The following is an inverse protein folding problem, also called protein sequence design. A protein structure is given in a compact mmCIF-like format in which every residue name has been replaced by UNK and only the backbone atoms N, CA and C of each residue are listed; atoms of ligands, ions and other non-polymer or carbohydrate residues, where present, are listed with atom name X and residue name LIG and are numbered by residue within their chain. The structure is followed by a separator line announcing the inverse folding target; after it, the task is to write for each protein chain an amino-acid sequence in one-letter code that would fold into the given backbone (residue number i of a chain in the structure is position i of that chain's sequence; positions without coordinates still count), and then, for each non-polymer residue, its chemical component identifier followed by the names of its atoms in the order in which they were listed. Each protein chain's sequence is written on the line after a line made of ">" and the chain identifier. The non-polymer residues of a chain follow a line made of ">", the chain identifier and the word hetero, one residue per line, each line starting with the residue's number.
data_IF_261989265324
#
_entry.id   IF_261989265324
#
_cell.length_a   1.000
_cell.length_b   1.000
_cell.length_c   1.000
_cell.angle_alpha   90.00
_cell.angle_beta   90.00
_cell.angle_gamma   90.00
#
_symmetry.space_group_name_H-M   'P 1'
#
loop_
_entity.id
_entity.type
_entity.pdbx_description
1 polymer ?
#
# COMPACT_ATOMS: atom_id res chain seq x y z
N UNK A 1 14.92 12.92 1.83
CA UNK A 1 14.38 11.86 2.28
C UNK A 1 15.62 10.70 2.89
N UNK A 2 14.99 9.77 3.47
CA UNK A 2 16.04 8.89 4.31
C UNK A 2 16.77 8.37 2.75
N UNK A 3 16.39 7.86 1.69
CA UNK A 3 17.16 7.44 0.78
C UNK A 3 18.04 7.89 0.25
N UNK A 4 17.97 9.23 -0.18
CA UNK A 4 19.03 9.83 -0.93
C UNK A 4 20.31 10.08 -0.36
N UNK A 5 19.91 9.43 1.49
CA UNK A 5 21.32 9.89 2.32
C UNK A 5 21.99 8.40 1.36
N UNK A 6 21.47 7.41 1.14
CA UNK A 6 21.86 6.15 0.86
C UNK A 6 22.30 6.20 -0.76
N UNK A 7 22.36 6.65 -1.39
CA UNK A 7 22.52 7.21 -2.91
C UNK A 7 21.59 6.59 -3.38
N UNK A 8 20.56 5.79 -3.18
CA UNK A 8 19.14 5.62 -3.87
C UNK A 8 18.71 6.39 -4.50
N UNK A 9 17.97 6.09 -5.89
CA UNK A 9 17.63 7.10 -6.60
C UNK A 9 16.09 6.79 -6.18
N UNK A 10 15.92 8.64 -5.77
CA UNK A 10 14.64 9.23 -5.64
C UNK A 10 14.05 10.36 -6.72
N UNK A 11 12.66 9.90 -7.02
CA UNK A 11 12.00 10.53 -7.85
C UNK A 11 10.48 10.94 -6.99
N UNK A 12 10.39 12.42 -7.26
CA UNK A 12 8.83 13.18 -6.66
C UNK A 12 8.07 13.71 -8.38
N UNK A 13 7.12 12.72 -7.87
CA UNK A 13 6.38 12.71 -9.27
C UNK A 13 5.63 13.27 -8.44
N UNK A 14 4.84 14.83 -8.79
CA UNK A 14 3.44 15.41 -8.38
C UNK A 14 2.36 14.24 -9.01
N UNK A 15 2.29 13.78 -9.93
CA UNK A 15 1.14 12.80 -10.74
C UNK A 15 1.79 12.04 -11.33
N UNK A 16 0.87 11.28 -11.82
CA UNK A 16 1.67 9.65 -12.16
C UNK A 16 0.80 9.83 -14.05
N UNK A 17 -0.44 10.55 -13.69
CA UNK A 17 -1.27 10.93 -14.77
C UNK A 17 -1.37 12.11 -15.35
N UNK A 18 -1.61 11.95 -16.64
CA UNK A 18 -1.82 13.67 -17.77
C UNK A 18 -3.23 13.30 -18.26
N UNK A 19 -4.59 13.68 -18.28
CA UNK A 19 -5.59 12.91 -19.06
C UNK A 19 -6.39 11.84 -18.78
N UNK A 20 -5.80 11.54 -17.65
CA UNK A 20 -5.96 10.09 -17.75
C UNK A 20 -4.67 9.08 -18.32
N UNK A 21 -4.32 9.20 -18.87
CA UNK A 21 -2.96 8.71 -18.69
C UNK A 21 -1.48 8.82 -18.45
N UNK A 22 -0.79 7.76 -18.41
CA UNK A 22 0.56 7.47 -17.57
C UNK A 22 1.25 8.76 -17.73
N UNK A 23 2.57 9.49 -17.43
CA UNK A 23 3.07 10.88 -17.76
C UNK A 23 4.53 9.66 -18.42
N UNK A 24 4.81 9.71 -19.77
CA UNK A 24 6.11 9.17 -20.57
C UNK A 24 7.16 9.48 -19.71
N UNK A 25 7.28 10.24 -19.03
CA UNK A 25 8.88 10.94 -18.49
C UNK A 25 8.75 9.86 -17.20
N UNK A 26 7.89 10.03 -16.04
CA UNK A 26 7.71 9.30 -15.58
C UNK A 26 7.89 7.52 -15.04
N UNK A 27 6.99 7.23 -16.09
CA UNK A 27 6.93 5.51 -16.71
C UNK A 27 8.83 5.36 -16.95
N UNK A 28 9.36 6.24 -17.65
CA UNK A 28 10.67 5.83 -17.51
C UNK A 28 11.75 5.85 -17.13
N UNK A 29 11.53 7.10 -16.20
CA UNK A 29 12.29 7.51 -14.94
C UNK A 29 12.07 6.00 -14.41
N UNK A 30 10.47 5.52 -13.77
CA UNK A 30 10.81 4.01 -13.50
C UNK A 30 11.25 2.97 -13.86
N UNK A 31 10.99 2.84 -15.03
CA UNK A 31 11.74 1.33 -15.57
C UNK A 31 13.75 1.95 -15.64
N UNK A 32 14.29 2.71 -15.22
CA UNK A 32 15.39 3.04 -15.48
C UNK A 32 15.93 2.43 -14.50
N UNK A 33 15.35 1.96 -13.18
CA UNK A 33 15.86 1.49 -12.05
C UNK A 33 15.95 -0.29 -11.96
N UNK A 34 15.37 -0.82 -12.82
CA UNK A 34 15.25 -2.41 -13.51
C UNK A 34 14.64 -3.05 -12.35
N UNK A 35 13.27 -2.60 -11.91
CA UNK A 35 12.74 -3.33 -10.62
C UNK A 35 12.10 -4.11 -11.17
N UNK A 36 12.49 -5.52 -10.32
CA UNK A 36 11.61 -6.91 -10.39
C UNK A 36 10.98 -7.02 -9.71
N UNK A 37 10.50 -6.28 -8.62
CA UNK A 37 9.17 -6.24 -7.70
C UNK A 37 9.18 -4.62 -7.21
N UNK A 38 7.60 -4.59 -7.39
CA UNK A 38 7.40 -3.01 -6.81
C UNK A 38 6.30 -3.39 -5.02
N UNK A 39 7.01 -2.81 -4.22
CA UNK A 39 6.57 -2.77 -3.14
C UNK A 39 5.83 -1.41 -2.42
N UNK A 40 4.82 -1.42 -2.01
CA UNK A 40 4.01 -0.50 -2.03
C UNK A 40 3.13 -0.30 -0.50
N UNK A 41 4.52 0.02 0.50
CA UNK A 41 4.23 0.06 1.33
C UNK A 41 3.12 1.26 2.42
N UNK A 42 2.91 2.13 1.54
CA UNK A 42 1.17 3.34 1.64
C UNK A 42 1.37 4.08 0.92
N UNK A 43 0.11 3.87 -0.30
CA UNK A 43 0.53 4.55 -1.42
C UNK A 43 -1.05 4.89 -1.51
N UNK A 44 -1.03 6.61 -1.48
CA UNK A 44 -2.46 7.21 -1.26
C UNK A 44 -3.11 7.51 -2.98
N UNK A 45 -2.47 6.79 -3.72
CA UNK A 45 -2.92 6.81 -5.51
C UNK A 45 -2.64 5.94 -6.20
N UNK A 46 -3.69 6.07 -6.86
CA UNK A 46 -4.07 4.79 -7.64
C UNK A 46 -2.36 5.11 -8.78
N UNK A 47 -1.64 3.75 -9.14
CA UNK A 47 -0.73 3.68 -10.00
C UNK A 47 -1.05 3.78 -11.50
N UNK A 48 -0.22 3.78 -11.74
CA UNK A 48 -0.41 3.62 -13.71
C UNK A 48 -0.36 1.57 -13.56
N UNK A 49 -0.91 0.94 -14.56
CA UNK A 49 -0.72 -0.39 -14.57
C UNK A 49 0.58 -0.79 -15.31
N UNK A 50 0.61 0.22 -16.30
CA UNK A 50 2.04 0.03 -16.66
C UNK A 50 3.42 0.45 -15.79
N UNK A 51 3.02 0.29 -14.77
CA UNK A 51 4.34 0.55 -14.10
C UNK A 51 3.98 -0.70 -12.55
N UNK A 52 2.52 -1.16 -12.00
CA UNK A 52 2.03 -2.23 -11.70
C UNK A 52 2.61 -3.64 -12.46
N UNK A 53 2.76 -3.71 -13.35
CA UNK A 53 2.51 -4.91 -14.20
C UNK A 53 4.10 -4.93 -14.77
N UNK A 54 4.65 -3.75 -14.44
CA UNK A 54 6.32 -3.71 -15.47
C UNK A 54 7.34 -5.26 -14.64
N UNK A 55 7.34 -4.98 -13.41
CA UNK A 55 8.41 -6.05 -12.68
C UNK A 55 7.79 -7.28 -13.04
N UNK A 56 8.87 -8.10 -12.89
CA UNK A 56 8.36 -9.65 -13.32
C UNK A 56 7.75 -10.53 -12.42
N UNK A 57 8.00 -10.41 -11.06
CA UNK A 57 7.52 -10.66 -9.77
C UNK A 57 6.37 -9.66 -9.40
N UNK A 58 5.54 -8.49 -10.11
CA UNK A 58 4.54 -7.87 -10.03
C UNK A 58 4.40 -6.53 -9.07
N UNK A 59 3.42 -6.32 -8.19
CA UNK A 59 3.95 -5.67 -6.85
C UNK A 59 2.81 -5.88 -6.32
N UNK A 60 3.32 -5.96 -4.75
CA UNK A 60 2.35 -5.85 -3.24
C UNK A 60 2.17 -4.66 -2.69
N UNK A 61 1.44 -5.04 -2.24
CA UNK A 61 0.69 -3.11 -1.19
C UNK A 61 0.36 -3.91 0.26
N UNK A 62 0.60 -2.85 0.55
CA UNK A 62 -0.14 -3.20 2.34
C UNK A 62 -1.73 -2.59 2.44
N UNK A 63 -2.13 -2.69 3.13
CA UNK A 63 -3.64 -2.26 3.24
C UNK A 63 -3.94 -2.64 5.10
N UNK A 64 -4.47 -1.52 5.23
CA UNK A 64 -4.72 -1.77 7.08
C UNK A 64 -5.80 -2.02 7.16
N UNK A 65 -7.03 -3.17 6.62
CA UNK A 65 -7.90 -4.02 7.24
C UNK A 65 -8.03 -5.13 6.66
N UNK A 66 -8.72 -6.34 7.40
CA UNK A 66 -8.65 -7.36 6.68
C UNK A 66 -9.51 -7.42 5.58
N UNK A 67 -8.92 -7.92 4.61
CA UNK A 67 -9.29 -7.40 2.90
C UNK A 67 -10.18 -8.64 2.98
N UNK A 68 -11.72 -8.69 2.18
CA UNK A 68 -12.09 -7.79 1.71
C UNK A 68 -12.68 -6.60 2.52
N UNK A 69 -12.61 -6.30 3.40
CA UNK A 69 -13.47 -5.56 4.58
C UNK A 69 -12.72 -4.05 4.36
N UNK A 70 -13.37 -3.36 4.14
CA UNK A 70 -12.62 -1.55 4.67
C UNK A 70 -11.83 -1.63 3.39
N UNK A 71 -11.74 -1.67 1.91
CA UNK A 71 -10.92 -1.53 0.65
C UNK A 71 -11.71 -0.27 0.50
N UNK A 72 -10.09 0.35 0.17
CA UNK A 72 -10.22 2.32 -0.20
C UNK A 72 -9.71 2.93 0.55
N UNK A 73 -9.44 4.05 0.99
CA UNK A 73 -8.57 4.75 1.63
C UNK A 73 -9.42 4.94 3.38
N UNK A 74 -8.67 5.29 4.57
CA UNK A 74 -9.02 5.42 5.45
C UNK A 74 -9.41 4.04 6.32
N UNK A 75 -9.34 2.88 5.41
CA UNK A 75 -9.43 1.77 6.36
C UNK A 75 -9.69 1.55 7.64
N UNK A 76 -8.60 2.22 8.42
CA UNK A 76 -8.75 1.80 9.63
C UNK A 76 -9.59 3.24 10.53
N UNK A 77 -9.75 3.59 10.09
CA UNK A 77 -11.22 4.25 10.33
C UNK A 77 -12.50 4.18 10.52
N UNK A 78 -12.73 3.84 9.28
CA UNK A 78 -14.05 2.48 9.12
C UNK A 78 -13.94 1.28 9.97
N UNK A 79 -12.82 0.60 10.05
CA UNK A 79 -12.95 -0.27 10.90
C UNK A 79 -13.25 0.23 12.80
N UNK A 80 -13.01 1.13 12.96
CA UNK A 80 -13.01 2.08 14.15
C UNK A 80 -14.49 2.23 14.09
N UNK A 81 -15.11 2.60 13.28
CA UNK A 81 -16.32 3.65 12.70
C UNK A 81 -17.60 2.23 13.05
N UNK A 82 -17.62 1.08 12.22
CA UNK A 82 -18.23 0.46 12.51
C UNK A 82 -18.12 -0.91 14.00
N UNK A 83 -17.06 -0.47 14.55
CA UNK A 83 -17.12 -1.05 15.99
C UNK A 83 -16.67 -2.63 15.85
N UNK A 84 -15.56 -2.45 14.72
CA UNK A 84 -14.93 -3.94 14.90
C UNK A 84 -14.73 -4.60 15.42
N UNK A 85 -14.52 -5.88 16.06
CA UNK A 85 -14.01 -6.33 17.07
C UNK A 85 -12.64 -6.83 16.78
N UNK A 86 -12.63 -7.10 15.61
CA UNK A 86 -11.06 -7.95 14.95
C UNK A 86 -10.86 -7.16 13.60
N UNK A 87 -9.27 -6.62 13.95
CA UNK A 87 -9.27 -5.87 12.81
C UNK A 87 -7.57 -6.39 12.45
N UNK A 88 -6.92 -5.60 11.50
CA UNK A 88 -5.81 -5.94 11.23
C UNK A 88 -4.95 -5.24 9.55
N UNK A 89 -4.47 -6.12 9.14
CA UNK A 89 -3.66 -5.58 7.85
C UNK A 89 -3.93 -6.57 6.99
N UNK A 90 -3.54 -6.53 5.59
CA UNK A 90 -3.32 -7.45 4.54
C UNK A 90 -2.37 -7.31 3.90
N UNK A 91 -1.24 -7.61 2.95
CA UNK A 91 -0.35 -7.43 2.21
C UNK A 91 -0.64 -8.87 0.90
N UNK A 92 -1.49 -7.86 0.01
CA UNK A 92 -1.51 -8.52 -1.53
C UNK A 92 -1.11 -8.24 -2.55
N UNK A 93 -1.42 -8.96 -3.25
CA UNK A 93 -0.76 -8.50 -5.58
C UNK A 93 -1.22 -7.77 -5.87
N UNK A 94 -1.25 -6.26 -6.36
CA UNK A 94 -1.80 -5.56 -7.19
C UNK A 94 -2.54 -5.87 -8.55
N UNK A 95 -3.89 -5.80 -8.63
CA UNK A 95 -4.36 -6.00 -9.96
C UNK A 95 -5.02 -4.57 -10.26
N UNK A 96 -6.23 -4.91 -11.19
CA UNK A 96 -6.98 -3.85 -12.33
C UNK A 96 -7.71 -2.84 -11.35
N UNK A 97 -7.83 -3.77 -10.61
CA UNK A 97 -9.06 -2.78 -9.03
C UNK A 97 -8.52 -2.15 -7.84
N UNK A 98 -9.69 -1.52 -7.41
CA UNK A 98 -9.13 -1.20 -5.96
C UNK A 98 -9.18 -2.36 -4.84
N UNK A 99 -7.90 -2.40 -4.57
CA UNK A 99 -7.87 -3.31 -2.77
C UNK A 99 -8.30 -4.67 -3.79
N UNK A 100 -8.38 -5.37 -4.56
CA UNK A 100 -9.18 -6.44 -4.85
C UNK A 100 -8.33 -7.76 -5.20
N UNK A 101 -7.13 -7.49 -5.16
CA UNK A 101 -5.66 -8.34 -6.01
C UNK A 101 -6.08 -9.53 -4.41
N UNK A 102 -5.34 -10.70 -5.22
CA UNK A 102 -4.90 -11.90 -3.94
C UNK A 102 -4.39 -11.22 -3.20
N UNK A 103 -4.66 -11.90 -1.95
CA UNK A 103 -3.99 -12.07 -0.83
C UNK A 103 -2.65 -12.70 -0.60
N UNK A 104 -1.83 -12.24 -0.23
CA UNK A 104 -0.37 -12.68 0.09
C UNK A 104 -0.27 -13.41 1.02
N UNK A 105 -0.84 -12.17 2.32
CA UNK A 105 -0.78 -12.60 3.73
C UNK A 105 -1.72 -11.79 4.12
N UNK A 106 -2.32 -12.27 5.59
CA UNK A 106 -3.46 -11.47 6.58
C UNK A 106 -2.71 -11.76 8.02
N UNK A 107 -2.76 -10.72 8.66
CA UNK A 107 -2.76 -10.79 9.86
C UNK A 107 -3.83 -9.98 11.02
N UNK A 108 -4.40 -10.49 12.04
CA UNK A 108 -5.51 -10.12 13.02
C UNK A 108 -5.07 -9.74 14.49
N UNK A 109 -5.83 -8.59 14.77
CA UNK A 109 -5.26 -8.47 15.95
C UNK A 109 -7.28 -8.00 16.59
N UNK A 110 -7.20 -7.82 17.97
CA UNK A 110 -7.93 -7.72 18.55
C UNK A 110 -8.32 -6.21 19.04
N UNK A 111 -9.59 -5.40 18.52
CA UNK A 111 -9.59 -3.70 19.06
C UNK A 111 -10.34 -3.86 20.09
N UNK A 112 -9.52 -2.84 20.96
CA UNK A 112 -9.94 -2.77 22.14
C UNK A 112 -11.04 -1.63 22.25
N UNK A 113 -12.05 -1.34 23.33
CA UNK A 113 -13.15 -0.60 23.47
C UNK A 113 -12.70 0.62 23.15
N UNK A 114 -11.41 0.84 23.25
CA UNK A 114 -11.32 2.53 23.42
C UNK A 114 -10.03 2.60 22.65
N UNK A 115 -9.72 2.10 21.30
CA UNK A 115 -9.20 2.25 20.39
C UNK A 115 -9.20 3.52 19.55
N UNK A 116 -8.13 3.95 19.56
CA UNK A 116 -8.33 5.23 18.78
C UNK A 116 -7.55 4.83 17.22
N UNK A 117 -7.64 5.67 15.60
CA UNK A 117 -6.49 5.13 15.04
C UNK A 117 -5.16 5.37 15.26
N UNK A 118 -4.53 6.01 15.88
CA UNK A 118 -3.16 6.15 16.53
C UNK A 118 -2.91 5.19 16.84
N UNK A 119 -3.73 4.73 18.36
CA UNK A 119 -3.49 3.79 19.55
C UNK A 119 -3.22 2.00 18.47
N UNK A 120 -4.49 2.15 17.90
CA UNK A 120 -4.36 0.75 17.25
C UNK A 120 -3.26 0.55 15.85
N UNK A 121 -2.82 1.73 15.02
CA UNK A 121 -1.90 2.13 14.42
C UNK A 121 -0.33 1.32 15.04
N UNK A 122 -0.28 2.61 16.14
CA UNK A 122 1.31 2.41 16.73
C UNK A 122 1.27 0.81 17.57
N UNK A 123 0.35 0.47 18.13
CA UNK A 123 0.61 -0.71 18.60
C UNK A 123 0.75 -2.00 18.15
N UNK A 124 -0.30 -1.99 16.63
CA UNK A 124 0.10 -3.24 15.86
C UNK A 124 0.02 -2.92 14.67
N UNK A 125 -0.76 -1.93 13.85
CA UNK A 125 -0.78 -2.37 12.44
C UNK A 125 0.59 -1.58 11.73
N UNK A 126 1.38 -0.81 12.26
CA UNK A 126 2.78 -0.06 12.08
C UNK A 126 3.90 -1.12 12.17
N UNK A 127 4.08 -1.88 13.48
CA UNK A 127 4.82 -2.05 13.69
C UNK A 127 5.02 -3.77 13.08
N UNK A 128 3.84 -4.57 13.35
CA UNK A 128 3.64 -5.58 12.43
C UNK A 128 3.59 -5.62 10.83
N UNK A 129 2.81 -4.97 10.47
CA UNK A 129 2.71 -4.37 8.71
C UNK A 129 4.26 -4.14 8.19
N UNK A 130 5.14 -3.84 9.30
CA UNK A 130 6.69 -3.59 8.58
C UNK A 130 7.28 -4.92 8.91
N UNK A 131 7.35 -5.52 9.78
CA UNK A 131 7.59 -7.04 9.67
C UNK A 131 7.19 -8.27 9.06
N UNK A 132 6.07 -7.79 8.24
CA UNK A 132 5.23 -8.54 7.15
C UNK A 132 6.01 -8.16 5.90
N UNK A 133 6.53 -7.11 5.32
CA UNK A 133 7.12 -7.02 4.44
C UNK A 133 8.23 -7.11 4.08
#
# INVERSE_FOLDING_TARGET
>A
VAAEKDGTPVFKFPRWRLKGKPIGDVVEAYKSVGAELNVLPFCSQFIPMEVIDHPRHGSIIYHPSLLPRHRGAAAINWTLIHGDKVGGFTIFWADDGLDTGPILLQKECNIDPNDTVDSLYNRFLYPEGITSM
#
